data_IF_972288495882
#
_entry.id   IF_972288495882
#
_cell.length_a   1.000
_cell.length_b   1.000
_cell.length_c   1.000
_cell.angle_alpha   90.00
_cell.angle_beta   90.00
_cell.angle_gamma   90.00
#
_symmetry.space_group_name_H-M   'P 1'
#
loop_
_entity.id
_entity.type
_entity.pdbx_description
1 polymer ?
#
# COMPACT_ATOMS: atom_id res chain seq x y z
N UNK A 1 -18.70 -56.35 -18.91
CA UNK A 1 -18.86 -54.82 -18.36
C UNK A 1 -18.00 -55.34 -17.24
N UNK A 2 -16.94 -54.23 -16.72
CA UNK A 2 -16.52 -53.81 -15.45
C UNK A 2 -16.40 -52.61 -15.04
N UNK A 3 -17.34 -52.63 -13.79
CA UNK A 3 -17.84 -50.82 -13.30
C UNK A 3 -16.36 -50.55 -12.75
N UNK A 4 -15.72 -49.81 -13.36
CA UNK A 4 -14.74 -48.76 -12.94
C UNK A 4 -14.99 -48.39 -11.57
N UNK A 5 -14.79 -48.16 -10.16
CA UNK A 5 -15.42 -47.16 -9.03
C UNK A 5 -14.68 -46.26 -8.76
N UNK A 6 -15.10 -44.90 -9.69
CA UNK A 6 -14.55 -43.63 -9.08
C UNK A 6 -14.78 -43.18 -7.85
N UNK A 7 -13.87 -43.41 -6.41
CA UNK A 7 -14.28 -42.98 -5.25
C UNK A 7 -12.98 -41.78 -5.60
N UNK A 8 -13.40 -40.68 -6.08
CA UNK A 8 -12.79 -39.51 -5.74
C UNK A 8 -13.61 -38.85 -4.86
N UNK A 9 -13.60 -39.02 -3.44
CA UNK A 9 -14.37 -38.21 -2.29
C UNK A 9 -13.63 -37.03 -1.88
N UNK A 10 -14.66 -35.96 -2.08
CA UNK A 10 -14.01 -34.64 -1.22
C UNK A 10 -13.52 -35.13 0.22
N UNK A 11 -11.88 -34.20 -0.49
CA UNK A 11 -11.33 -34.07 1.08
C UNK A 11 -11.79 -32.67 1.77
N UNK A 12 -12.85 -32.26 2.19
CA UNK A 12 -12.69 -30.86 2.71
C UNK A 12 -10.84 -30.42 3.66
N UNK A 13 -10.79 -29.18 2.70
CA UNK A 13 -9.70 -28.95 3.87
C UNK A 13 -9.98 -28.58 4.85
N UNK A 14 -9.98 -29.08 5.80
CA UNK A 14 -9.95 -28.23 7.72
C UNK A 14 -8.96 -27.50 7.89
N UNK A 15 -8.95 -26.26 7.78
CA UNK A 15 -7.88 -25.40 8.41
C UNK A 15 -7.16 -25.70 9.67
N UNK A 16 -6.08 -26.01 10.11
CA UNK A 16 -5.74 -26.37 11.52
C UNK A 16 -5.67 -25.26 12.39
N UNK A 17 -5.63 -25.15 13.87
CA UNK A 17 -6.27 -24.64 14.69
C UNK A 17 -4.29 -23.54 14.78
N UNK A 18 -3.60 -23.89 14.44
CA UNK A 18 -2.60 -22.54 14.17
C UNK A 18 -3.02 -21.83 12.94
N UNK A 19 -3.61 -22.17 12.19
CA UNK A 19 -3.66 -21.06 10.91
C UNK A 19 -5.37 -20.05 11.52
N UNK A 20 -6.04 -20.71 12.16
CA UNK A 20 -7.13 -20.28 12.89
C UNK A 20 -6.65 -19.01 13.66
N UNK A 21 -5.74 -19.15 14.77
CA UNK A 21 -4.87 -18.43 15.91
C UNK A 21 -3.90 -17.34 14.52
N UNK A 22 -3.39 -17.23 13.67
CA UNK A 22 -2.78 -16.37 12.56
C UNK A 22 -4.02 -15.88 12.14
N UNK A 23 -5.01 -16.26 11.82
CA UNK A 23 -5.77 -15.37 11.14
C UNK A 23 -6.63 -13.97 11.58
N UNK A 24 -7.04 -14.84 13.28
CA UNK A 24 -7.33 -13.79 14.44
C UNK A 24 -6.65 -12.73 15.23
N UNK A 25 -4.99 -12.83 15.29
CA UNK A 25 -3.89 -12.38 15.33
C UNK A 25 -3.88 -11.13 14.65
N UNK A 26 -4.04 -11.82 12.79
CA UNK A 26 -3.88 -11.08 11.61
C UNK A 26 -4.80 -9.93 12.00
N UNK A 27 -6.48 -10.40 11.94
CA UNK A 27 -7.93 -9.44 12.26
C UNK A 27 -7.59 -8.68 13.06
N UNK A 28 -6.65 -8.72 14.12
CA UNK A 28 -6.93 -7.91 15.61
C UNK A 28 -5.58 -6.98 15.60
N UNK A 29 -4.62 -7.08 14.75
CA UNK A 29 -3.52 -6.25 14.20
C UNK A 29 -4.03 -5.40 13.56
N UNK A 30 -5.40 -5.77 12.23
CA UNK A 30 -5.60 -4.34 11.73
C UNK A 30 -6.49 -3.81 12.29
N UNK A 31 -7.53 -4.20 13.25
CA UNK A 31 -8.29 -3.30 14.03
C UNK A 31 -7.45 -2.58 14.82
N UNK A 32 -6.89 -2.68 15.38
CA UNK A 32 -5.68 -2.06 16.19
C UNK A 32 -4.83 -0.96 15.30
N UNK A 33 -4.42 -1.32 14.21
CA UNK A 33 -3.74 -0.36 13.16
C UNK A 33 -5.15 0.88 13.10
N UNK A 34 -6.39 0.47 12.50
CA UNK A 34 -7.41 1.20 12.08
C UNK A 34 -7.74 1.84 13.17
N UNK A 35 -8.17 1.31 14.67
CA UNK A 35 -8.40 2.12 15.43
C UNK A 35 -7.42 3.39 15.85
N UNK A 36 -5.90 3.28 15.94
CA UNK A 36 -5.01 4.12 15.75
C UNK A 36 -4.92 5.09 14.81
N UNK A 37 -5.32 4.55 13.60
CA UNK A 37 -5.43 5.46 12.28
C UNK A 37 -6.49 6.53 12.55
N UNK A 38 -7.68 6.39 13.34
CA UNK A 38 -8.83 7.09 13.35
C UNK A 38 -8.98 8.55 14.60
N UNK A 39 -7.42 7.83 15.03
CA UNK A 39 -7.22 8.54 16.48
C UNK A 39 -5.63 9.77 15.94
N UNK A 40 -5.52 9.14 15.41
CA UNK A 40 -3.76 9.83 14.85
C UNK A 40 -3.66 10.22 13.49
N UNK A 41 -3.89 10.10 12.50
CA UNK A 41 -3.69 10.06 11.25
C UNK A 41 -4.77 10.87 10.59
N UNK A 42 -4.39 12.05 9.60
CA UNK A 42 -5.61 12.37 9.04
C UNK A 42 -6.13 11.84 7.88
N UNK A 43 -7.43 11.59 7.47
CA UNK A 43 -7.78 10.42 6.94
C UNK A 43 -8.47 11.58 5.60
N UNK A 44 -9.28 12.50 6.05
CA UNK A 44 -9.40 13.48 4.81
C UNK A 44 -8.66 14.52 3.57
N UNK A 45 -8.60 14.09 2.95
CA UNK A 45 -7.48 14.25 1.34
C UNK A 45 -8.46 14.51 0.19
N UNK A 46 -8.12 16.44 -0.03
CA UNK A 46 -9.25 16.34 -1.37
C UNK A 46 -8.80 16.21 -2.66
N UNK A 47 -7.59 15.72 -2.58
CA UNK A 47 -6.95 14.76 -4.03
C UNK A 47 -7.03 13.34 -3.71
N UNK A 48 -7.85 12.88 -3.21
CA UNK A 48 -8.01 11.45 -2.89
C UNK A 48 -8.60 10.46 -4.06
N UNK A 49 -9.61 11.32 -5.04
CA UNK A 49 -10.06 10.49 -6.42
C UNK A 49 -9.10 10.58 -7.22
N UNK A 50 -8.57 12.16 -7.03
CA UNK A 50 -7.06 12.04 -8.10
C UNK A 50 -6.25 11.21 -8.13
N UNK A 51 -5.42 10.79 -6.79
CA UNK A 51 -4.70 9.44 -6.46
C UNK A 51 -5.40 8.23 -7.23
N UNK A 52 -6.86 7.88 -6.95
CA UNK A 52 -7.03 7.13 -7.32
C UNK A 52 -6.60 6.62 -8.88
N UNK A 53 -7.41 7.60 -9.30
CA UNK A 53 -7.18 7.47 -11.33
C UNK A 53 -5.36 7.66 -11.43
N UNK A 54 -4.97 8.34 -10.97
CA UNK A 54 -3.09 7.70 -11.45
C UNK A 54 -2.78 6.92 -11.06
N UNK A 55 -2.92 6.17 -9.55
CA UNK A 55 -3.12 4.68 -9.28
C UNK A 55 -3.28 3.50 -10.50
N UNK A 56 -4.28 3.73 -10.40
CA UNK A 56 -4.91 3.05 -11.91
C UNK A 56 -4.23 3.27 -13.22
N UNK A 57 -3.74 4.32 -13.69
CA UNK A 57 -3.15 4.41 -14.76
C UNK A 57 -1.88 3.68 -14.88
N UNK A 58 -1.06 4.09 -13.00
CA UNK A 58 0.13 3.17 -13.27
C UNK A 58 0.33 2.06 -13.05
N UNK A 59 -1.03 1.27 -12.67
CA UNK A 59 -1.40 -0.14 -12.71
C UNK A 59 -0.54 -0.54 -10.85
N UNK A 60 -0.75 0.43 -10.01
CA UNK A 60 -0.71 0.42 -8.65
C UNK A 60 -1.81 0.07 -8.16
N UNK A 61 -1.54 -0.44 -6.81
CA UNK A 61 -3.10 -0.41 -5.64
C UNK A 61 -2.43 0.46 -4.92
N UNK A 62 -3.19 1.57 -4.34
CA UNK A 62 -3.25 2.74 -3.38
C UNK A 62 -3.11 0.99 -1.84
N UNK A 63 -1.96 2.13 -1.05
CA UNK A 63 -2.13 1.36 0.53
C UNK A 63 -3.59 1.36 1.22
N UNK A 64 -3.99 0.77 1.69
CA UNK A 64 -5.36 1.62 2.69
C UNK A 64 -5.11 2.20 3.68
N UNK A 65 -6.66 3.03 3.80
CA UNK A 65 -6.46 4.10 4.54
C UNK A 65 -5.11 4.26 5.92
N UNK A 66 -5.33 3.20 6.54
CA UNK A 66 -4.54 2.57 8.08
C UNK A 66 -3.61 2.60 8.42
N UNK A 67 -3.20 2.79 6.66
CA UNK A 67 -1.47 2.15 6.35
C UNK A 67 -0.89 3.48 6.83
N UNK A 68 0.11 3.33 8.11
CA UNK A 68 1.30 4.35 8.47
C UNK A 68 2.28 4.69 7.34
N UNK A 69 2.45 5.97 7.03
CA UNK A 69 3.57 6.20 6.42
C UNK A 69 5.07 5.77 7.03
N UNK A 70 5.84 5.10 6.90
CA UNK A 70 7.57 4.77 7.08
C UNK A 70 8.38 4.77 6.08
N UNK A 71 9.60 5.35 6.12
CA UNK A 71 10.78 5.33 5.07
C UNK A 71 10.52 3.58 4.45
N UNK A 72 10.76 2.31 4.84
CA UNK A 72 10.96 1.65 4.10
C UNK A 72 9.24 1.03 3.69
N UNK A 73 8.44 1.60 3.46
CA UNK A 73 7.11 1.46 3.05
C UNK A 73 7.32 2.51 1.47
N UNK A 74 7.60 3.80 2.18
CA UNK A 74 7.49 4.76 0.58
C UNK A 74 8.52 4.22 -0.60
N UNK A 75 9.74 3.54 0.44
CA UNK A 75 10.92 2.99 -0.66
C UNK A 75 10.22 2.30 -1.95
N UNK A 76 9.57 0.92 -0.95
CA UNK A 76 8.96 0.15 -2.04
C UNK A 76 8.47 0.85 -3.60
N UNK A 77 7.34 1.86 -2.76
CA UNK A 77 6.75 2.53 -3.92
C UNK A 77 7.35 3.57 -4.86
N UNK A 78 8.63 4.05 -4.53
CA UNK A 78 9.04 4.86 -5.46
C UNK A 78 9.85 3.91 -6.33
N UNK A 79 10.20 2.71 -5.43
CA UNK A 79 11.06 1.64 -6.60
C UNK A 79 9.78 1.14 -7.96
N UNK A 80 8.66 1.03 -7.06
CA UNK A 80 7.97 0.57 -8.41
C UNK A 80 7.06 1.63 -9.06
N UNK A 81 7.74 2.99 -8.66
CA UNK A 81 7.13 4.33 -9.83
C UNK A 81 8.46 4.47 -10.18
N UNK A 82 9.68 4.02 -10.42
CA UNK A 82 11.16 3.86 -10.27
C UNK A 82 11.44 5.76 -10.42
N UNK A 83 11.25 6.14 -9.37
CA UNK A 83 11.57 7.37 -8.99
C UNK A 83 12.91 6.94 -7.86
N UNK A 84 13.86 7.59 -7.90
CA UNK A 84 14.93 7.57 -7.86
C UNK A 84 15.28 8.12 -6.05
N UNK A 85 16.25 8.13 -5.49
CA UNK A 85 15.92 9.03 -4.36
C UNK A 85 16.35 10.83 -4.00
N UNK A 86 17.18 10.82 -5.31
CA UNK A 86 17.73 11.89 -5.78
C UNK A 86 16.63 12.62 -6.54
N UNK A 87 15.40 11.92 -7.39
CA UNK A 87 14.38 12.63 -7.66
C UNK A 87 13.53 12.65 -6.62
N UNK A 88 13.23 12.22 -5.43
CA UNK A 88 12.55 12.64 -4.13
C UNK A 88 13.31 13.90 -3.56
N UNK A 89 14.70 13.71 -3.61
CA UNK A 89 15.45 15.17 -2.90
C UNK A 89 15.43 16.17 -3.46
N UNK A 90 14.96 15.85 -4.72
CA UNK A 90 14.98 17.66 -5.70
C UNK A 90 13.42 17.91 -5.59
N UNK A 91 12.49 17.15 -5.28
CA UNK A 91 10.62 17.07 -5.33
C UNK A 91 10.66 18.02 -4.09
N UNK A 92 11.42 17.71 -2.63
CA UNK A 92 10.62 17.46 -1.48
C UNK A 92 11.83 17.95 -0.30
N UNK A 93 13.38 17.75 -0.78
CA UNK A 93 14.12 18.34 -0.28
C UNK A 93 14.61 17.49 1.20
N UNK A 94 14.31 15.98 1.02
CA UNK A 94 14.47 14.85 1.53
C UNK A 94 15.81 14.09 1.50
N UNK A 95 16.71 14.19 1.93
CA UNK A 95 17.83 13.29 2.02
C UNK A 95 17.51 11.52 1.56
N UNK A 96 15.83 11.38 2.97
CA UNK A 96 15.86 9.74 3.09
C UNK A 96 14.36 9.98 3.20
N UNK A 97 13.61 8.31 2.55
CA UNK A 97 12.45 8.60 2.69
C UNK A 97 11.91 8.18 4.37
N UNK A 98 13.65 7.57 5.61
CA UNK A 98 12.77 7.80 6.95
C UNK A 98 12.18 9.78 7.27
N UNK A 99 12.89 10.78 6.74
CA UNK A 99 12.92 12.41 6.96
C UNK A 99 11.76 12.58 6.00
N UNK A 100 11.22 11.91 5.02
CA UNK A 100 10.01 11.93 3.91
C UNK A 100 8.78 11.71 5.00
N UNK A 101 8.86 10.44 5.75
CA UNK A 101 7.66 9.92 6.00
C UNK A 101 7.62 10.66 7.80
N UNK A 102 8.91 10.91 8.72
CA UNK A 102 8.92 12.49 9.42
C UNK A 102 8.58 13.57 9.59
N UNK A 103 8.62 14.44 7.72
CA UNK A 103 7.94 15.30 7.69
C UNK A 103 6.41 15.33 7.90
N UNK A 104 5.94 14.55 7.54
CA UNK A 104 4.13 14.27 7.59
C UNK A 104 3.19 12.52 8.26
N UNK A 105 4.20 13.33 10.24
CA UNK A 105 3.58 12.06 10.49
C UNK A 105 2.27 11.55 11.09
N UNK A 106 1.53 12.22 10.81
CA UNK A 106 0.24 12.49 10.97
C UNK A 106 -0.25 11.66 9.28
N UNK A 107 0.28 11.73 8.09
CA UNK A 107 0.06 11.34 6.81
C UNK A 107 -0.08 10.38 6.94
N UNK A 108 -1.18 8.88 6.19
CA UNK A 108 -1.26 7.64 5.87
C UNK A 108 -0.45 7.44 4.82
N UNK A 109 0.09 6.03 4.84
CA UNK A 109 0.61 5.66 3.67
C UNK A 109 0.10 6.28 2.05
N UNK A 110 -0.89 5.85 2.33
CA UNK A 110 -1.97 6.61 0.98
C UNK A 110 -1.90 7.52 0.51
N UNK A 111 -1.44 8.83 1.00
CA UNK A 111 -1.39 10.46 0.53
C UNK A 111 0.12 10.63 0.35
N UNK A 112 1.04 9.82 0.90
CA UNK A 112 2.29 9.78 0.56
C UNK A 112 2.50 9.51 -0.83
N UNK A 113 1.73 8.00 -0.85
CA UNK A 113 1.95 7.54 -2.15
C UNK A 113 1.08 8.53 -3.64
N UNK A 114 0.01 9.10 -3.12
CA UNK A 114 -0.45 10.31 -3.66
C UNK A 114 0.47 10.86 -4.18
N UNK A 115 1.14 11.66 -3.44
CA UNK A 115 2.20 12.65 -4.03
C UNK A 115 3.22 11.93 -4.76
N UNK A 116 3.65 10.62 -4.63
CA UNK A 116 4.29 10.41 -5.40
C UNK A 116 3.76 9.90 -6.73
N UNK A 117 2.63 9.60 -6.92
CA UNK A 117 1.75 9.14 -8.16
C UNK A 117 1.85 10.63 -8.97
N UNK A 118 1.89 11.96 -8.22
CA UNK A 118 1.50 12.71 -9.44
C UNK A 118 2.72 13.48 -9.63
N UNK A 119 4.02 13.09 -9.02
CA UNK A 119 5.69 13.37 -9.13
C UNK A 119 6.02 12.37 -10.41
N UNK A 120 5.15 11.17 -10.33
CA UNK A 120 5.33 10.05 -11.03
C UNK A 120 5.02 10.69 -12.96
N UNK A 121 3.55 10.72 -13.02
CA UNK A 121 2.52 11.63 -13.94
C UNK A 121 3.35 12.74 -14.10
N UNK A 122 4.12 13.87 -13.31
CA UNK A 122 4.70 15.10 -14.21
C UNK A 122 6.09 14.70 -15.02
N UNK A 123 6.84 14.15 -14.74
CA UNK A 123 7.88 13.37 -15.30
C UNK A 123 7.84 12.61 -16.39
N UNK A 124 6.48 11.99 -16.49
CA UNK A 124 6.07 11.35 -17.92
C UNK A 124 5.60 12.02 -18.53
N UNK A 125 5.02 13.47 -18.23
CA UNK A 125 4.25 14.30 -18.91
C UNK A 125 5.85 14.60 -19.45
N UNK A 126 6.33 15.20 -18.87
CA UNK A 126 7.70 15.67 -19.48
C UNK A 126 8.58 15.20 -20.44
N UNK A 127 8.91 13.81 -20.31
CA UNK A 127 9.65 13.06 -21.22
C UNK A 127 8.55 12.99 -22.91
N UNK A 128 7.54 13.24 -22.73
CA UNK A 128 6.59 13.15 -23.78
C UNK A 128 6.86 14.11 -24.76
N UNK A 129 7.12 15.65 -24.48
CA UNK A 129 7.68 16.77 -25.45
C UNK A 129 8.83 16.60 -25.74
#
# INVERSE_FOLDING_TARGET
>A
MQSVNTINADRAFVSGPWQSQQANAAAAAREAAQQYARENLRLDFADAEHWRELAAAAGVRLPAWYVRSTGGRIRKFCTRLNLSQTVIDDATGCSSFKQLAALNPTWPLFAVVGLLLELAAERTAVTTH
#
